data_IF_807116587496
#
_entry.id   IF_807116587496
#
_cell.length_a   1.000
_cell.length_b   1.000
_cell.length_c   1.000
_cell.angle_alpha   90.00
_cell.angle_beta   90.00
_cell.angle_gamma   90.00
#
_symmetry.space_group_name_H-M   'P 1'
#
loop_
_entity.id
_entity.type
_entity.pdbx_description
1 polymer ?
#
# COMPACT_ATOMS: atom_id res chain seq x y z
N UNK A 1 9.03 1.21 10.70
CA UNK A 1 8.19 0.49 9.60
C UNK A 1 8.90 0.09 8.37
N UNK A 2 8.64 -1.13 7.84
CA UNK A 2 9.20 -1.38 6.58
C UNK A 2 8.78 -0.32 5.93
N UNK A 3 9.39 0.43 5.06
CA UNK A 3 9.19 1.41 3.89
C UNK A 3 8.39 0.70 2.53
N UNK A 4 6.95 1.05 2.49
CA UNK A 4 5.84 -0.24 1.27
C UNK A 4 6.67 0.41 0.18
N UNK A 5 7.27 -0.35 -0.82
CA UNK A 5 8.20 -0.49 -1.99
C UNK A 5 7.24 -0.70 -3.39
N UNK A 6 5.78 -0.57 -3.05
CA UNK A 6 4.84 -0.53 -4.59
C UNK A 6 3.57 0.31 -3.78
N UNK A 7 3.71 1.47 -4.77
CA UNK A 7 2.14 2.48 -5.07
C UNK A 7 1.41 2.29 -6.07
N UNK A 8 0.04 1.99 -5.76
CA UNK A 8 -0.53 2.43 -6.99
C UNK A 8 -1.95 3.22 -7.04
N UNK A 9 -1.50 4.63 -8.02
CA UNK A 9 -2.50 5.53 -7.58
C UNK A 9 -3.10 5.88 -9.00
N UNK A 10 -4.63 5.41 -9.19
CA UNK A 10 -5.47 6.17 -10.45
C UNK A 10 -4.89 8.05 -10.22
N UNK A 11 -4.79 8.39 -12.02
CA UNK A 11 -4.77 9.79 -12.06
C UNK A 11 -5.63 9.82 -13.07
N UNK A 12 -6.29 11.23 -12.62
CA UNK A 12 -7.15 12.36 -13.72
C UNK A 12 -6.10 12.49 -15.01
N UNK A 13 -6.98 12.87 -16.03
CA UNK A 13 -6.31 12.59 -17.48
C UNK A 13 -5.14 14.19 -17.04
N UNK A 14 -5.59 14.89 -16.39
CA UNK A 14 -4.95 16.39 -16.26
C UNK A 14 -3.28 15.59 -15.84
N UNK A 15 -3.39 14.99 -14.51
CA UNK A 15 -2.46 14.54 -13.85
C UNK A 15 -1.53 13.21 -14.63
N UNK A 16 -2.38 12.61 -15.53
CA UNK A 16 -1.15 11.93 -16.38
C UNK A 16 -0.52 12.43 -17.22
N UNK A 17 -0.96 13.97 -17.39
CA UNK A 17 -0.67 14.70 -18.93
C UNK A 17 0.63 15.43 -17.95
N UNK A 18 0.75 15.97 -17.02
CA UNK A 18 1.82 16.50 -15.83
C UNK A 18 2.38 15.36 -15.69
N UNK A 19 2.24 14.16 -15.07
CA UNK A 19 3.52 13.26 -14.58
C UNK A 19 4.20 12.91 -15.90
N UNK A 20 3.51 13.09 -17.39
CA UNK A 20 3.95 12.33 -18.43
C UNK A 20 4.85 13.65 -18.83
N UNK A 21 4.98 14.51 -18.40
CA UNK A 21 5.76 15.78 -18.97
C UNK A 21 7.36 15.52 -17.81
N UNK A 22 6.47 15.33 -16.63
CA UNK A 22 7.64 15.44 -15.97
C UNK A 22 8.72 13.79 -15.68
N UNK A 23 8.20 12.49 -16.20
CA UNK A 23 9.09 11.85 -16.50
C UNK A 23 9.93 11.66 -17.63
N UNK A 24 9.45 13.09 -18.96
CA UNK A 24 10.30 13.10 -19.91
C UNK A 24 11.25 13.62 -19.77
N UNK A 25 11.18 14.84 -19.23
CA UNK A 25 11.76 15.86 -19.06
C UNK A 25 13.08 15.12 -17.67
N UNK A 26 12.50 14.72 -16.79
CA UNK A 26 13.55 13.93 -15.45
C UNK A 26 14.56 13.23 -16.16
N UNK A 27 15.27 12.91 -15.34
CA UNK A 27 16.80 12.26 -15.52
C UNK A 27 16.38 11.04 -15.21
N UNK A 28 15.51 9.81 -16.33
CA UNK A 28 14.96 8.88 -16.17
C UNK A 28 15.33 7.85 -17.40
N UNK A 29 15.40 6.74 -17.15
CA UNK A 29 15.54 5.62 -18.47
C UNK A 29 14.35 4.98 -18.64
N UNK A 30 14.26 5.39 -20.08
CA UNK A 30 12.61 5.17 -20.40
C UNK A 30 12.88 3.10 -20.36
N UNK A 31 11.37 2.85 -20.64
CA UNK A 31 11.58 1.03 -20.36
C UNK A 31 10.06 0.60 -21.12
N UNK A 32 10.50 -0.29 -22.06
CA UNK A 32 9.01 -0.86 -22.30
C UNK A 32 8.47 -1.75 -21.46
N UNK A 33 7.34 -1.33 -21.35
CA UNK A 33 6.44 -1.91 -20.32
C UNK A 33 5.02 -2.36 -21.43
N UNK A 34 4.50 -3.72 -21.46
CA UNK A 34 2.78 -3.68 -21.78
C UNK A 34 2.13 -2.77 -21.75
N UNK A 35 0.79 -2.31 -22.15
CA UNK A 35 -0.12 -1.44 -22.28
C UNK A 35 0.46 -0.02 -21.19
N UNK A 36 1.61 0.56 -21.22
CA UNK A 36 1.95 1.83 -20.63
C UNK A 36 1.82 2.91 -21.93
N UNK A 37 1.72 4.08 -21.27
CA UNK A 37 1.64 5.12 -21.81
C UNK A 37 3.25 6.03 -22.33
N UNK A 38 3.95 5.26 -20.84
CA UNK A 38 4.84 5.64 -20.72
C UNK A 38 5.55 5.44 -19.11
N UNK A 39 6.66 4.53 -19.46
CA UNK A 39 7.13 3.67 -18.00
C UNK A 39 8.95 4.27 -18.15
N UNK A 40 8.92 4.35 -16.99
CA UNK A 40 10.75 4.73 -17.08
C UNK A 40 11.27 4.40 -15.78
N UNK A 41 12.79 4.22 -15.32
CA UNK A 41 13.10 3.79 -14.66
C UNK A 41 13.99 4.70 -13.94
N UNK A 42 14.54 5.32 -12.72
CA UNK A 42 15.51 5.66 -11.49
C UNK A 42 15.96 5.26 -10.95
N UNK A 43 17.10 5.92 -10.22
CA UNK A 43 17.70 5.28 -8.89
C UNK A 43 16.99 4.71 -8.29
N UNK A 44 16.59 3.12 -8.25
CA UNK A 44 15.91 2.82 -6.87
C UNK A 44 14.81 2.62 -7.34
N UNK A 45 13.48 3.40 -8.56
CA UNK A 45 12.44 3.48 -8.43
C UNK A 45 12.12 3.42 -9.85
N UNK A 46 11.06 2.59 -10.17
CA UNK A 46 10.29 2.37 -11.58
C UNK A 46 8.89 3.43 -11.46
N UNK A 47 8.54 3.97 -12.08
CA UNK A 47 7.30 4.42 -12.32
C UNK A 47 6.87 4.17 -13.64
N UNK A 48 5.93 3.49 -13.55
CA UNK A 48 4.55 2.94 -15.10
C UNK A 48 3.62 3.77 -15.12
N UNK A 49 2.78 4.46 -15.66
CA UNK A 49 1.81 5.07 -16.38
C UNK A 49 0.81 4.26 -17.16
N UNK A 50 0.28 3.20 -16.89
CA UNK A 50 -1.20 2.68 -17.86
C UNK A 50 -1.88 3.22 -18.67
N UNK A 51 -2.22 3.01 -19.71
CA UNK A 51 -3.36 3.52 -20.60
C UNK A 51 -4.78 3.19 -19.30
N UNK A 52 -4.71 2.83 -18.65
CA UNK A 52 -6.02 2.46 -17.65
C UNK A 52 -6.39 4.13 -16.98
N UNK A 53 -4.80 4.95 -16.50
CA UNK A 53 -4.84 6.02 -16.01
C UNK A 53 -4.16 5.53 -14.69
N UNK A 54 -4.00 3.92 -14.52
CA UNK A 54 -3.24 3.60 -13.18
C UNK A 54 -2.09 4.50 -13.64
N UNK A 55 -1.42 4.55 -12.34
CA UNK A 55 0.16 5.00 -12.19
C UNK A 55 0.90 3.87 -11.35
N UNK A 56 1.72 2.99 -11.42
CA UNK A 56 2.64 2.19 -10.14
C UNK A 56 4.17 2.97 -10.05
N UNK A 57 3.91 2.37 -9.20
CA UNK A 57 5.36 2.87 -8.57
C UNK A 57 5.90 2.07 -7.30
N UNK A 58 7.27 1.74 -8.07
CA UNK A 58 7.87 0.32 -7.60
C UNK A 58 9.21 0.71 -6.96
N UNK A 59 9.62 -0.30 -5.92
CA UNK A 59 10.99 0.00 -5.82
C UNK A 59 11.69 0.55 -4.64
N UNK A 60 12.70 0.38 -4.20
CA UNK A 60 13.11 1.08 -2.85
C UNK A 60 13.43 2.58 -2.79
N UNK A 61 13.49 3.11 -3.65
CA UNK A 61 13.07 4.35 -3.62
C UNK A 61 11.76 4.82 -3.77
N UNK A 62 10.39 3.88 -3.80
CA UNK A 62 9.37 4.44 -4.16
C UNK A 62 8.52 5.21 -3.37
N UNK A 63 8.63 4.92 -2.13
CA UNK A 63 8.78 5.78 -1.11
C UNK A 63 8.68 7.44 -1.06
N UNK A 64 10.17 7.74 -1.45
CA UNK A 64 10.64 8.73 -1.38
C UNK A 64 10.21 9.26 -3.10
N UNK A 65 10.08 8.74 -3.99
CA UNK A 65 9.52 9.38 -5.41
C UNK A 65 7.85 9.92 -4.82
N UNK A 66 7.03 9.17 -4.11
CA UNK A 66 6.11 9.12 -4.04
C UNK A 66 5.83 11.04 -3.34
N UNK A 67 6.42 10.69 -2.13
CA UNK A 67 6.59 11.63 -0.85
C UNK A 67 7.13 12.89 -1.53
N UNK A 68 7.87 12.98 -2.23
CA UNK A 68 8.60 14.14 -2.89
C UNK A 68 8.72 14.68 -4.04
N UNK A 69 7.83 13.85 -4.96
CA UNK A 69 7.28 14.24 -6.53
C UNK A 69 5.72 14.05 -7.58
N UNK A 70 5.63 12.69 -6.90
CA UNK A 70 4.20 11.96 -7.34
C UNK A 70 3.11 13.12 -6.40
N UNK A 71 3.15 13.44 -5.39
CA UNK A 71 2.54 13.75 -4.12
C UNK A 71 2.64 15.50 -4.65
N UNK A 72 3.23 16.62 -4.58
CA UNK A 72 3.28 17.51 -4.47
C UNK A 72 3.57 17.88 -6.27
N UNK A 73 3.68 17.39 -7.12
CA UNK A 73 3.89 17.99 -8.16
C UNK A 73 2.56 17.36 -9.09
N UNK A 74 1.98 16.43 -8.78
CA UNK A 74 0.82 15.56 -9.72
C UNK A 74 -0.35 15.56 -9.14
N UNK A 75 -0.25 14.79 -7.27
CA UNK A 75 -1.19 15.03 -6.97
C UNK A 75 -2.28 16.11 -6.47
N UNK A 76 -1.07 17.00 -5.82
CA UNK A 76 -1.24 18.21 -4.84
C UNK A 76 -1.73 17.81 -3.45
N UNK A 77 -1.88 16.47 -3.39
CA UNK A 77 -2.10 15.92 -2.17
C UNK A 77 -1.08 15.50 -1.26
N UNK A 78 -0.92 15.65 -0.52
CA UNK A 78 0.19 14.18 0.48
C UNK A 78 -1.07 13.05 1.22
N UNK A 79 -0.54 11.75 0.56
CA UNK A 79 -1.63 10.90 0.98
C UNK A 79 -0.68 9.67 1.85
N UNK A 80 0.70 10.03 1.77
CA UNK A 80 1.64 8.81 2.67
C UNK A 80 2.05 9.54 4.10
N UNK A 81 1.69 8.98 5.14
CA UNK A 81 1.81 9.32 6.44
C UNK A 81 0.73 10.37 6.83
N UNK A 82 -0.04 10.80 6.24
CA UNK A 82 -1.66 11.25 6.26
C UNK A 82 -2.85 10.50 6.93
N UNK A 83 -2.49 9.12 6.27
CA UNK A 83 -3.58 8.18 6.78
C UNK A 83 -4.83 8.57 7.70
N UNK A 84 -4.39 8.87 8.75
CA UNK A 84 -5.24 9.18 10.05
C UNK A 84 -5.74 10.26 9.83
N UNK A 85 -5.61 11.16 9.31
CA UNK A 85 -6.06 12.69 8.41
C UNK A 85 -7.37 12.41 7.54
N UNK A 86 -6.89 11.70 6.18
CA UNK A 86 -7.58 11.60 5.18
C UNK A 86 -8.82 10.52 5.56
N UNK A 87 -8.56 9.86 6.38
CA UNK A 87 -9.27 8.66 6.66
C UNK A 87 -9.52 8.46 8.59
N UNK A 88 -10.11 9.46 9.16
CA UNK A 88 -10.26 9.72 10.16
C UNK A 88 -11.37 8.24 11.07
N UNK A 89 -12.19 7.51 9.76
CA UNK A 89 -13.28 6.88 10.19
C UNK A 89 -12.30 5.30 10.19
N UNK A 90 -11.05 5.02 9.81
CA UNK A 90 -10.10 4.12 10.26
C UNK A 90 -9.73 3.74 11.67
N UNK A 91 -9.75 4.50 12.12
CA UNK A 91 -9.22 4.80 13.52
C UNK A 91 -10.77 4.47 14.67
N UNK A 92 -11.98 4.73 13.72
CA UNK A 92 -13.58 5.07 15.17
C UNK A 92 -12.93 3.25 15.69
N UNK A 93 -13.91 3.19 16.63
CA UNK A 93 -14.41 1.85 17.39
C UNK A 93 -15.55 0.83 16.44
N UNK A 94 -14.32 -0.61 16.22
CA UNK A 94 -14.92 -1.04 15.84
C UNK A 94 -15.10 -2.52 15.84
N UNK A 95 -15.78 -3.78 15.21
CA UNK A 95 -15.31 -5.67 15.62
C UNK A 95 -15.47 -5.55 14.02
N UNK A 96 -13.59 -6.49 13.88
CA UNK A 96 -13.94 -6.95 13.17
C UNK A 96 -14.80 -8.76 13.20
N UNK A 97 -14.65 -9.43 12.18
CA UNK A 97 -15.36 -11.17 12.53
C UNK A 97 -14.48 -11.81 11.19
N UNK A 98 -13.74 -12.67 11.73
CA UNK A 98 -13.30 -13.70 10.47
C UNK A 98 -13.03 -15.00 11.10
N UNK A 99 -12.96 -16.37 10.09
CA UNK A 99 -13.13 -17.38 10.63
C UNK A 99 -12.05 -18.39 9.56
N UNK A 100 -11.52 -19.41 10.61
CA UNK A 100 -10.69 -20.13 10.23
C UNK A 100 -11.15 -21.44 10.51
N UNK A 101 -10.65 -22.61 9.19
CA UNK A 101 -10.75 -24.08 9.15
C UNK A 101 -11.78 -24.08 7.92
N UNK A 102 -12.70 -23.60 7.58
CA UNK A 102 -13.58 -23.80 6.33
C UNK A 102 -12.94 -24.72 5.27
N UNK A 103 -11.69 -24.63 4.85
CA UNK A 103 -11.04 -25.44 4.34
C UNK A 103 -10.34 -26.62 4.61
N UNK A 104 -10.51 -27.15 5.29
CA UNK A 104 -9.59 -28.24 6.46
C UNK A 104 -10.67 -29.21 6.97
N UNK A 105 -9.46 -30.45 6.14
CA UNK A 105 -10.91 -31.83 5.99
C UNK A 105 -10.92 -32.22 7.86
N UNK A 106 -9.83 -31.87 8.77
CA UNK A 106 -9.94 -32.04 9.79
C UNK A 106 -9.99 -30.82 10.50
N UNK A 107 -10.54 -31.17 11.95
CA UNK A 107 -10.44 -29.35 12.86
C UNK A 107 -11.84 -29.06 13.24
N UNK A 108 -12.31 -28.28 13.96
CA UNK A 108 -13.17 -26.81 13.71
C UNK A 108 -13.22 -26.14 13.19
N UNK A 109 -14.18 -25.66 12.78
CA UNK A 109 -14.68 -23.94 11.68
C UNK A 109 -14.50 -23.06 13.36
N UNK A 110 -13.50 -22.62 13.13
CA UNK A 110 -13.35 -21.51 14.16
C UNK A 110 -13.67 -19.69 14.06
N UNK A 111 -14.94 -19.52 13.94
CA UNK A 111 -14.81 -17.99 14.14
C UNK A 111 -14.60 -17.34 15.50
N UNK A 112 -13.85 -16.09 15.09
CA UNK A 112 -13.24 -14.98 16.10
C UNK A 112 -13.87 -13.45 15.27
N UNK A 113 -14.20 -12.84 17.01
CA UNK A 113 -14.49 -11.25 16.69
C UNK A 113 -13.51 -10.34 17.78
N UNK A 114 -12.85 -9.51 16.69
CA UNK A 114 -12.12 -8.76 17.87
C UNK A 114 -12.41 -7.14 17.80
N UNK A 115 -12.58 -6.61 18.62
CA UNK A 115 -13.23 -5.30 18.93
C UNK A 115 -11.32 -3.95 18.78
N UNK A 116 -11.32 -3.41 18.18
CA UNK A 116 -10.35 -2.60 18.31
C UNK A 116 -10.98 -1.01 18.05
N UNK A 117 -10.26 -0.64 18.67
CA UNK A 117 -10.75 1.19 19.14
C UNK A 117 -8.98 1.93 18.81
N UNK A 118 -8.89 3.16 18.89
CA UNK A 118 -7.92 4.01 18.32
C UNK A 118 -6.02 3.66 18.67
N UNK A 119 -5.98 3.62 20.16
CA UNK A 119 -5.15 2.85 20.91
C UNK A 119 -4.69 1.21 20.39
N UNK A 120 -5.33 0.73 20.27
CA UNK A 120 -5.21 -1.09 19.90
C UNK A 120 -4.89 -0.86 18.68
N UNK A 121 -5.67 0.14 17.47
CA UNK A 121 -5.06 0.00 16.08
C UNK A 121 -4.00 0.31 15.99
N UNK A 122 -3.29 1.75 16.83
CA UNK A 122 -1.35 1.45 16.83
C UNK A 122 -0.56 0.73 17.40
N UNK A 123 -1.12 -0.26 18.56
CA UNK A 123 -0.04 -1.49 18.66
C UNK A 123 -0.65 -2.60 17.44
N UNK A 124 -1.14 -3.03 17.09
CA UNK A 124 -1.36 -3.75 16.15
C UNK A 124 -0.98 -3.44 14.61
N UNK A 125 -0.78 -2.39 14.39
CA UNK A 125 0.62 -1.02 13.48
C UNK A 125 1.51 -1.96 14.05
N UNK A 126 2.12 -1.22 15.03
CA UNK A 126 3.48 -1.44 15.56
C UNK A 126 3.66 -2.94 15.31
N UNK A 127 2.84 -4.16 16.17
CA UNK A 127 3.16 -5.42 16.03
C UNK A 127 3.23 -6.20 14.64
N UNK A 128 2.76 -5.01 13.25
CA UNK A 128 2.82 -5.65 11.97
C UNK A 128 1.68 -6.66 11.56
N UNK A 129 0.37 -6.56 12.47
CA UNK A 129 -0.68 -7.56 12.41
C UNK A 129 -1.52 -6.88 11.01
N UNK A 130 -0.88 -7.41 10.15
CA UNK A 130 -1.68 -7.54 8.97
C UNK A 130 -1.34 -8.26 7.75
N UNK A 131 -2.50 -8.28 6.98
CA UNK A 131 -2.21 -9.63 5.98
C UNK A 131 -2.15 -11.18 6.23
N UNK A 132 -2.91 -11.75 7.35
CA UNK A 132 -2.89 -13.06 7.79
C UNK A 132 -1.90 -13.77 7.26
N UNK A 133 -2.46 -13.96 6.14
CA UNK A 133 -1.93 -14.89 4.69
C UNK A 133 -0.12 -14.78 4.84
N UNK A 134 0.25 -13.63 5.32
CA UNK A 134 1.63 -13.57 5.54
C UNK A 134 2.31 -14.27 6.36
N UNK A 135 1.67 -14.38 7.09
CA UNK A 135 2.24 -15.07 9.11
C UNK A 135 1.75 -16.75 8.40
N UNK A 136 3.83 -16.81 7.93
CA UNK A 136 3.80 -18.45 7.16
C UNK A 136 4.28 -19.23 8.92
N UNK A 137 4.24 -19.17 10.00
CA UNK A 137 4.43 -19.61 10.60
C UNK A 137 3.62 -19.70 11.72
N UNK A 138 3.05 -21.10 12.61
CA UNK A 138 2.19 -21.32 13.43
C UNK A 138 2.71 -20.28 14.46
N UNK A 139 4.14 -20.99 15.06
CA UNK A 139 4.90 -19.87 16.09
C UNK A 139 4.35 -18.67 16.44
N UNK A 140 4.90 -18.09 14.84
CA UNK A 140 4.59 -16.11 14.99
C UNK A 140 3.07 -16.23 15.36
N UNK A 141 2.14 -16.64 14.55
CA UNK A 141 0.49 -16.55 14.50
C UNK A 141 0.21 -16.61 16.75
N UNK A 142 0.69 -17.55 16.82
CA UNK A 142 0.65 -18.56 18.83
C UNK A 142 1.20 -16.92 19.41
N UNK A 143 2.52 -16.29 19.11
CA UNK A 143 3.32 -15.00 19.50
C UNK A 143 2.14 -14.25 19.30
N UNK A 144 1.68 -13.59 18.74
CA UNK A 144 0.90 -12.38 18.21
C UNK A 144 -0.31 -12.30 18.69
N UNK A 145 -1.13 -14.16 18.88
CA UNK A 145 -2.10 -13.72 19.28
C UNK A 145 -2.38 -14.06 20.98
N UNK A 146 -0.68 -13.80 21.64
CA UNK A 146 -0.88 -13.66 23.25
C UNK A 146 -0.34 -12.72 23.53
N UNK A 147 0.09 -11.58 22.61
CA UNK A 147 0.40 -10.20 22.72
C UNK A 147 -0.25 -9.08 23.10
#
# INVERSE_FOLDING_TARGET
MPRQNSFTVPLTPAQQSALRELLQTGNYRSVETPHTVIAVEGDGVRVALYTSGKCLVQGAGAADFMQFILEPQVLGEARIGYESVLDPESAEPHIGVDESGKGDFFGPLVIAAVYVDAPLIQVFRELGIKDSKRITSDAKARDLARA
#
